data_IF_490312732265
#
_entry.id   IF_490312732265
#
_cell.length_a   1.000
_cell.length_b   1.000
_cell.length_c   1.000
_cell.angle_alpha   90.00
_cell.angle_beta   90.00
_cell.angle_gamma   90.00
#
_symmetry.space_group_name_H-M   'P 1'
#
loop_
_entity.id
_entity.type
_entity.pdbx_description
1 polymer ?
#
# COMPACT_ATOMS: atom_id res chain seq x y z
N UNK A 1 7.59 7.77 -13.32
CA UNK A 1 7.15 6.72 -12.66
C UNK A 1 8.04 5.31 -12.92
N UNK A 2 9.22 5.57 -11.79
CA UNK A 2 9.97 4.36 -11.45
C UNK A 2 9.47 2.88 -11.41
N UNK A 3 8.61 2.34 -11.42
CA UNK A 3 7.85 1.20 -11.36
C UNK A 3 8.68 0.08 -10.31
N UNK A 4 10.23 0.08 -10.23
CA UNK A 4 10.98 -0.99 -10.19
C UNK A 4 11.54 -0.77 -8.76
N UNK A 5 11.21 0.64 -8.28
CA UNK A 5 11.58 1.28 -7.14
C UNK A 5 10.52 1.33 -6.23
N UNK A 6 8.95 1.47 -6.47
CA UNK A 6 8.27 1.88 -6.21
C UNK A 6 7.54 0.02 -5.53
N UNK A 7 8.10 -1.09 -6.40
CA UNK A 7 8.06 -2.95 -6.44
C UNK A 7 8.76 -2.83 -4.76
N UNK A 8 9.95 -2.31 -5.39
CA UNK A 8 11.17 -2.47 -4.04
C UNK A 8 10.72 -2.22 -2.74
N UNK A 9 10.09 -1.02 -2.67
CA UNK A 9 9.20 -0.34 -1.78
C UNK A 9 7.99 -1.35 -1.24
N UNK A 10 7.50 -1.56 -1.67
CA UNK A 10 5.95 -2.30 -0.97
C UNK A 10 6.85 -3.51 -0.87
N UNK A 11 7.50 -3.88 -1.11
CA UNK A 11 8.34 -5.45 -0.56
C UNK A 11 8.77 -5.13 1.14
N UNK A 12 9.35 -4.27 0.65
CA UNK A 12 9.97 -3.68 2.13
C UNK A 12 8.92 -3.47 3.27
N UNK A 13 7.79 -2.32 2.76
CA UNK A 13 6.59 -2.48 3.74
C UNK A 13 6.18 -3.72 4.15
N UNK A 14 5.91 -4.46 3.27
CA UNK A 14 4.89 -5.75 3.73
C UNK A 14 5.89 -6.92 4.89
N UNK A 15 7.05 -6.64 4.26
CA UNK A 15 8.36 -6.98 5.13
C UNK A 15 8.09 -6.43 6.86
N UNK A 16 8.11 -5.12 6.73
CA UNK A 16 7.47 -4.52 7.95
C UNK A 16 6.97 -4.67 8.55
N UNK A 17 5.43 -4.80 8.00
CA UNK A 17 4.00 -5.51 8.14
C UNK A 17 3.90 -6.98 8.57
N UNK A 18 4.99 -7.96 8.45
CA UNK A 18 5.19 -9.15 8.98
C UNK A 18 4.69 -10.23 7.83
N UNK A 19 4.79 -10.29 6.86
CA UNK A 19 4.94 -11.35 5.67
C UNK A 19 6.08 -11.72 6.74
N UNK A 20 5.75 -13.15 7.48
CA UNK A 20 6.92 -14.28 7.95
C UNK A 20 6.93 -13.99 9.33
N UNK A 21 6.30 -13.04 10.06
CA UNK A 21 6.26 -13.59 11.72
C UNK A 21 5.06 -14.36 12.13
N UNK A 22 4.70 -15.67 11.50
CA UNK A 22 3.69 -16.24 12.61
C UNK A 22 4.01 -16.62 13.93
N UNK A 23 3.45 -15.62 14.55
CA UNK A 23 4.58 -15.50 15.86
C UNK A 23 3.90 -14.68 17.09
N UNK A 24 2.46 -15.12 17.86
CA UNK A 24 2.16 -14.59 19.18
C UNK A 24 1.26 -13.35 18.95
N UNK A 25 0.21 -13.30 18.40
CA UNK A 25 -1.24 -12.47 18.78
C UNK A 25 -1.87 -13.08 18.27
N UNK A 26 -3.18 -13.37 19.39
CA UNK A 26 -4.50 -14.47 19.04
C UNK A 26 -5.87 -13.46 18.68
N UNK A 27 -5.38 -12.23 18.53
CA UNK A 27 -6.46 -11.25 18.11
C UNK A 27 -6.49 -10.29 16.39
N UNK A 28 -5.37 -10.78 16.21
CA UNK A 28 -4.99 -9.72 14.82
C UNK A 28 -5.68 -10.24 14.07
N UNK A 29 -6.48 -10.29 13.13
CA UNK A 29 -7.12 -10.76 11.86
C UNK A 29 -6.17 -10.74 10.64
N UNK A 30 -5.54 -11.92 10.19
CA UNK A 30 -4.47 -12.27 9.33
C UNK A 30 -4.13 -10.79 8.60
N UNK A 31 -3.43 -9.71 8.32
CA UNK A 31 -3.68 -8.46 7.80
C UNK A 31 -3.45 -9.03 6.14
N UNK A 32 -4.92 -9.20 5.83
CA UNK A 32 -5.34 -9.65 4.42
C UNK A 32 -4.67 -8.50 3.13
N UNK A 33 -3.68 -8.82 3.07
CA UNK A 33 -2.37 -8.23 1.79
C UNK A 33 -3.69 -7.52 0.56
N UNK A 34 -3.23 -6.32 0.48
CA UNK A 34 -4.27 -5.29 -0.13
C UNK A 34 -3.30 -5.37 -1.21
N UNK A 35 -4.63 -6.04 -2.78
CA UNK A 35 -4.18 -5.87 -4.20
C UNK A 35 -3.75 -4.45 -4.50
N UNK A 36 -2.81 -4.34 -5.19
CA UNK A 36 -2.08 -2.89 -5.79
C UNK A 36 -1.96 -3.03 -7.12
N UNK A 37 -2.80 -2.80 -8.06
CA UNK A 37 -2.60 -2.99 -9.24
C UNK A 37 -1.58 -1.44 -9.87
N UNK A 38 -0.39 -1.33 -10.54
CA UNK A 38 -0.02 -0.47 -11.30
C UNK A 38 -0.38 -0.35 -12.71
N UNK A 39 -1.17 0.63 -13.41
CA UNK A 39 -0.75 1.00 -14.30
C UNK A 39 0.11 1.92 -15.30
N UNK A 40 0.37 2.46 -16.19
CA UNK A 40 1.41 3.37 -16.79
C UNK A 40 0.52 4.89 -16.49
N UNK A 41 -0.60 4.88 -16.53
CA UNK A 41 -1.47 6.12 -16.13
C UNK A 41 -1.82 6.51 -14.83
N UNK A 42 -1.53 5.75 -13.93
CA UNK A 42 -2.35 5.21 -12.44
C UNK A 42 -2.68 4.02 -11.91
N UNK A 43 -3.00 4.05 -10.54
CA UNK A 43 -3.27 2.89 -9.71
C UNK A 43 -4.96 2.40 -9.60
N UNK A 44 -5.13 1.24 -9.04
CA UNK A 44 -5.74 0.83 -8.64
C UNK A 44 -5.77 -0.04 -6.81
N UNK A 45 -6.12 0.26 -5.96
CA UNK A 45 -6.63 -0.28 -4.90
C UNK A 45 -7.25 -1.23 -4.07
N UNK A 46 -7.58 -2.17 -3.96
CA UNK A 46 -9.01 -3.34 -4.09
C UNK A 46 -10.26 -2.78 -4.02
N UNK A 47 -10.12 -2.88 -5.01
CA UNK A 47 -12.50 -2.27 -5.42
C UNK A 47 -12.62 -0.81 -5.48
N UNK A 48 -11.47 -0.01 -5.56
CA UNK A 48 -11.47 1.68 -5.48
C UNK A 48 -11.38 2.16 -6.76
N UNK A 49 -12.29 2.83 -7.24
CA UNK A 49 -12.06 3.59 -8.49
C UNK A 49 -10.39 3.82 -8.80
N UNK A 50 -10.55 3.64 -10.22
CA UNK A 50 -8.66 4.17 -10.72
C UNK A 50 -8.56 5.65 -10.41
N UNK A 51 -6.82 5.33 -9.75
CA UNK A 51 -6.16 6.78 -9.28
C UNK A 51 -5.62 7.04 -10.76
N UNK A 52 -5.80 8.10 -11.02
CA UNK A 52 -4.84 8.70 -11.87
C UNK A 52 -3.31 9.22 -11.34
N UNK A 53 -2.18 9.26 -11.83
CA UNK A 53 -1.22 9.78 -11.74
C UNK A 53 -1.31 11.06 -11.47
N UNK A 54 -1.81 11.84 -12.46
CA UNK A 54 -2.72 13.35 -12.72
C UNK A 54 -3.37 13.92 -11.38
N UNK A 55 -3.88 12.90 -10.47
CA UNK A 55 -4.43 13.65 -9.32
C UNK A 55 -3.15 13.52 -7.99
N UNK A 56 -3.38 14.61 -7.31
CA UNK A 56 -2.27 15.12 -6.29
C UNK A 56 -2.26 13.56 -4.99
N UNK A 57 -3.65 13.39 -4.85
CA UNK A 57 -3.44 12.75 -3.45
C UNK A 57 -2.70 11.29 -4.04
N UNK A 58 -3.19 11.18 -5.63
CA UNK A 58 -2.05 9.76 -6.13
C UNK A 58 -0.56 9.82 -5.89
N UNK A 59 -0.16 10.90 -6.30
CA UNK A 59 1.19 11.30 -6.04
C UNK A 59 1.79 11.67 -5.08
N UNK A 60 0.91 11.91 -3.64
CA UNK A 60 1.33 11.60 -2.60
C UNK A 60 1.14 10.21 -1.72
N UNK A 61 0.12 9.57 -2.27
CA UNK A 61 0.18 8.28 -1.79
C UNK A 61 1.34 7.72 -2.04
N UNK A 62 1.93 7.75 -3.76
CA UNK A 62 3.22 6.68 -4.71
C UNK A 62 4.22 7.37 -3.21
N UNK A 63 4.22 8.82 -3.30
CA UNK A 63 5.25 9.43 -2.47
C UNK A 63 5.58 8.68 -0.82
N UNK A 64 4.80 8.63 -0.02
CA UNK A 64 4.55 7.98 0.93
C UNK A 64 5.15 6.16 0.75
N UNK A 65 4.64 5.97 -0.21
CA UNK A 65 5.06 4.29 -0.48
C UNK A 65 6.92 4.47 -0.50
N UNK A 66 7.44 5.72 -1.54
CA UNK A 66 8.42 5.52 -1.57
C UNK A 66 9.57 6.07 -0.76
N UNK A 67 8.82 6.46 0.25
CA UNK A 67 9.24 7.06 1.63
C UNK A 67 9.48 6.09 2.37
N UNK A 68 8.94 4.66 2.51
CA UNK A 68 8.54 3.68 3.17
C UNK A 68 7.50 3.69 3.87
N UNK A 69 6.71 4.77 4.12
CA UNK A 69 5.41 4.42 4.62
C UNK A 69 3.86 4.12 4.25
N UNK A 70 3.22 4.14 4.66
CA UNK A 70 1.47 3.15 4.22
C UNK A 70 1.27 4.77 4.11
N UNK A 71 0.25 5.15 2.37
CA UNK A 71 -0.15 6.23 2.49
C UNK A 71 -1.77 6.06 3.49
N UNK A 72 -1.61 7.82 3.88
CA UNK A 72 -2.62 7.88 4.65
C UNK A 72 -3.88 7.95 4.19
N UNK A 73 -3.99 7.73 3.07
CA UNK A 73 -5.96 6.92 1.79
C UNK A 73 -6.11 6.02 2.35
N UNK A 74 -5.00 5.05 2.71
CA UNK A 74 -5.14 3.66 3.02
C UNK A 74 -5.45 3.58 4.79
N UNK A 75 -5.55 5.11 5.05
CA UNK A 75 -5.90 4.73 7.07
C UNK A 75 -7.61 5.29 6.99
N UNK A 76 -7.98 6.02 5.64
CA UNK A 76 -9.10 6.73 5.76
C UNK A 76 -9.89 5.91 5.47
N UNK A 77 -9.38 4.39 3.63
CA UNK A 77 -9.95 3.75 4.28
C UNK A 77 -10.52 2.14 4.85
N UNK A 78 -9.31 2.60 5.70
CA UNK A 78 -9.02 1.16 6.82
C UNK A 78 -8.89 1.72 8.29
N UNK A 79 -9.81 2.26 9.17
CA UNK A 79 -9.41 2.81 10.04
C UNK A 79 -9.47 2.12 11.13
N UNK A 80 -9.87 0.70 10.66
CA UNK A 80 -9.20 0.12 11.82
C UNK A 80 -7.83 -0.77 12.06
N UNK A 81 -6.73 -0.10 10.83
CA UNK A 81 -5.59 -0.16 10.94
C UNK A 81 -5.17 -1.22 9.75
N UNK A 82 -4.54 -1.43 8.50
CA UNK A 82 -3.80 -2.34 7.59
C UNK A 82 -3.30 -3.51 8.16
#
# INVERSE_FOLDING_TARGET
>A
IHFDLILAKVKELNLLAGEGIAGMQPRLRQPQALPLTLYQNGMVMRDQPFWPYQDPATQQCLQDILDGYFPSELQLCYPDGI
#
